data_IF_689238063943
#
_entry.id   IF_689238063943
#
_cell.length_a   1.000
_cell.length_b   1.000
_cell.length_c   1.000
_cell.angle_alpha   90.00
_cell.angle_beta   90.00
_cell.angle_gamma   90.00
#
_symmetry.space_group_name_H-M   'P 1'
#
loop_
_entity.id
_entity.type
_entity.pdbx_description
1 polymer ?
#
# COMPACT_ATOMS: atom_id res chain seq x y z
N UNK A 1 4.79 -15.22 1.56
CA UNK A 1 4.16 -15.72 2.60
C UNK A 1 5.00 -15.99 4.12
N UNK A 2 4.44 -15.06 4.71
CA UNK A 2 4.63 -15.05 6.33
C UNK A 2 5.34 -16.43 6.54
N UNK A 3 6.20 -16.18 7.74
CA UNK A 3 6.57 -17.52 8.13
C UNK A 3 5.84 -18.32 9.06
N UNK A 4 5.14 -17.17 9.84
CA UNK A 4 4.21 -18.03 11.04
C UNK A 4 2.81 -18.52 10.44
N UNK A 5 2.23 -17.82 8.84
CA UNK A 5 1.57 -18.40 8.26
C UNK A 5 1.79 -19.09 8.07
N UNK A 6 2.71 -19.47 7.43
CA UNK A 6 3.06 -21.18 6.45
C UNK A 6 3.18 -22.16 8.26
N UNK A 7 3.45 -21.92 8.74
CA UNK A 7 3.51 -23.00 10.36
C UNK A 7 2.17 -23.25 10.80
N UNK A 8 1.34 -22.04 10.66
CA UNK A 8 -0.30 -22.21 10.93
C UNK A 8 -0.85 -23.09 10.10
N UNK A 9 -0.63 -22.94 8.82
CA UNK A 9 -0.84 -23.96 7.87
C UNK A 9 -0.71 -25.69 8.00
N UNK A 10 0.82 -25.73 8.22
CA UNK A 10 1.58 -27.03 8.83
C UNK A 10 0.37 -27.84 10.00
N UNK A 11 -0.04 -26.89 11.16
CA UNK A 11 -0.16 -26.86 12.27
C UNK A 11 -1.95 -27.60 12.01
N UNK A 12 -2.62 -26.73 11.41
CA UNK A 12 -4.15 -26.95 10.58
C UNK A 12 -4.07 -28.49 10.13
N UNK A 13 -2.95 -28.92 9.28
CA UNK A 13 -2.86 -30.45 8.54
C UNK A 13 -2.28 -31.26 9.66
N UNK A 14 -2.01 -30.91 11.15
CA UNK A 14 -1.95 -31.97 12.11
C UNK A 14 -0.28 -32.26 12.11
N UNK A 15 0.56 -30.83 11.25
CA UNK A 15 1.90 -31.30 11.17
C UNK A 15 2.30 -30.87 12.71
N UNK A 16 2.72 -31.83 13.92
CA UNK A 16 4.21 -31.08 14.48
C UNK A 16 4.99 -30.49 14.09
N UNK A 17 4.92 -28.77 14.62
CA UNK A 17 6.00 -28.49 14.13
C UNK A 17 7.29 -28.44 15.49
N UNK A 18 8.33 -28.87 14.24
CA UNK A 18 10.05 -29.34 15.15
C UNK A 18 10.78 -27.92 15.03
N UNK A 19 11.93 -27.89 15.67
CA UNK A 19 12.62 -26.38 15.20
C UNK A 19 13.23 -26.92 13.93
N UNK A 20 13.35 -28.41 13.25
CA UNK A 20 13.93 -28.65 11.58
C UNK A 20 13.07 -28.03 11.20
N UNK A 21 11.54 -28.26 11.08
CA UNK A 21 10.41 -27.70 10.02
C UNK A 21 10.45 -26.44 10.03
N UNK A 22 10.43 -25.10 11.35
CA UNK A 22 10.60 -24.01 11.58
C UNK A 22 11.52 -23.88 10.87
N UNK A 23 13.68 -24.06 10.74
CA UNK A 23 14.28 -23.89 10.11
C UNK A 23 14.08 -23.65 8.88
N UNK A 24 13.40 -24.83 7.97
CA UNK A 24 13.38 -25.28 6.77
C UNK A 24 12.62 -24.16 5.62
N UNK A 25 11.08 -23.96 6.71
CA UNK A 25 10.34 -23.02 6.56
C UNK A 25 10.73 -21.44 6.52
N UNK A 26 11.46 -20.82 7.44
CA UNK A 26 12.19 -20.02 7.54
C UNK A 26 13.12 -20.13 6.38
N UNK A 27 13.98 -20.71 5.94
CA UNK A 27 15.26 -20.94 4.30
C UNK A 27 14.69 -20.65 3.17
N UNK A 28 13.21 -21.36 3.36
CA UNK A 28 12.79 -21.55 2.14
C UNK A 28 11.60 -19.95 1.70
N UNK A 29 11.22 -19.25 3.10
CA UNK A 29 10.51 -18.12 3.11
C UNK A 29 11.67 -16.95 2.49
N UNK A 30 12.58 -17.23 2.91
CA UNK A 30 14.10 -16.41 2.46
C UNK A 30 14.63 -16.14 1.08
N UNK A 31 14.92 -17.82 0.61
CA UNK A 31 14.86 -17.85 -0.83
C UNK A 31 13.99 -17.61 -1.67
N UNK A 32 12.55 -17.45 -1.32
CA UNK A 32 11.47 -17.13 -2.31
C UNK A 32 11.85 -15.82 -1.99
N UNK A 33 12.25 -14.96 -1.20
CA UNK A 33 12.46 -13.90 -1.12
C UNK A 33 12.78 -12.73 -1.85
N UNK A 34 14.34 -13.49 -1.40
CA UNK A 34 15.72 -13.41 -2.29
C UNK A 34 15.37 -13.41 -3.82
N UNK A 35 14.70 -14.70 -4.33
CA UNK A 35 14.26 -14.80 -5.37
C UNK A 35 13.50 -13.69 -6.24
N UNK A 36 12.23 -12.86 -5.74
CA UNK A 36 11.74 -12.34 -6.02
C UNK A 36 12.20 -10.90 -6.34
N UNK A 37 12.55 -10.47 -5.47
CA UNK A 37 13.87 -9.24 -4.95
C UNK A 37 14.52 -9.08 -6.04
N UNK A 38 15.41 -10.06 -6.60
CA UNK A 38 16.30 -10.24 -7.81
C UNK A 38 15.37 -10.30 -9.19
N UNK A 39 14.05 -10.95 -9.22
CA UNK A 39 13.34 -10.53 -10.19
C UNK A 39 12.75 -9.05 -10.36
N UNK A 40 12.72 -8.59 -9.62
CA UNK A 40 11.62 -7.18 -9.24
C UNK A 40 12.96 -6.01 -9.51
N UNK A 41 13.89 -6.34 -9.26
CA UNK A 41 15.34 -5.69 -9.40
C UNK A 41 15.75 -5.78 -11.50
N UNK A 42 16.01 -6.74 -11.54
CA UNK A 42 15.97 -6.97 -13.47
C UNK A 42 14.65 -6.52 -14.02
N UNK A 43 13.86 -6.10 -13.25
CA UNK A 43 12.74 -4.92 -14.24
C UNK A 43 13.15 -3.75 -14.25
N UNK A 44 13.97 -3.15 -13.20
CA UNK A 44 14.42 -2.08 -12.86
C UNK A 44 13.09 -1.26 -12.47
N UNK A 45 13.59 0.62 -12.73
CA UNK A 45 13.03 1.27 -12.87
C UNK A 45 11.99 1.74 -14.11
N UNK A 46 10.63 2.32 -14.11
CA UNK A 46 10.15 2.53 -15.57
C UNK A 46 10.72 3.58 -15.98
N UNK A 47 10.99 4.06 -16.74
CA UNK A 47 11.80 5.13 -18.18
C UNK A 47 11.00 6.40 -17.74
N UNK A 48 10.18 6.02 -17.47
CA UNK A 48 8.46 7.86 -17.51
C UNK A 48 9.04 8.19 -16.43
N UNK A 49 9.37 7.28 -15.29
CA UNK A 49 9.62 8.01 -13.50
C UNK A 49 11.39 8.10 -13.72
N UNK A 50 12.65 7.35 -14.40
CA UNK A 50 13.09 8.07 -14.61
C UNK A 50 13.53 9.59 -15.31
N UNK A 51 12.59 9.50 -15.98
CA UNK A 51 12.70 10.80 -17.08
C UNK A 51 11.99 11.73 -16.02
N UNK A 52 11.22 11.63 -15.23
CA UNK A 52 10.53 12.60 -14.25
C UNK A 52 11.32 13.04 -13.02
N UNK A 53 12.66 12.42 -12.65
CA UNK A 53 13.13 12.78 -12.05
C UNK A 53 14.62 13.23 -12.53
N UNK A 54 14.53 13.08 -13.23
CA UNK A 54 15.63 14.13 -14.61
C UNK A 54 15.48 15.30 -14.85
N UNK A 55 13.80 15.96 -14.93
CA UNK A 55 13.90 17.27 -15.15
C UNK A 55 13.76 18.41 -14.42
N UNK A 56 14.82 19.06 -14.71
CA UNK A 56 15.31 20.13 -13.92
C UNK A 56 14.10 21.14 -13.75
N UNK A 57 13.31 21.19 -14.79
CA UNK A 57 12.46 22.74 -15.13
C UNK A 57 11.19 22.25 -14.20
N UNK A 58 10.35 23.25 -13.53
CA UNK A 58 9.04 23.19 -12.75
C UNK A 58 8.33 23.19 -14.21
N UNK A 59 8.35 24.00 -14.93
CA UNK A 59 7.26 24.06 -16.40
C UNK A 59 7.08 22.39 -17.16
N UNK A 60 8.55 22.02 -17.09
CA UNK A 60 8.62 20.91 -17.86
C UNK A 60 8.02 19.74 -17.63
N UNK A 61 7.73 19.51 -15.91
CA UNK A 61 7.15 18.93 -14.83
C UNK A 61 5.88 19.16 -15.07
N UNK A 62 5.35 20.28 -15.07
CA UNK A 62 3.81 19.79 -15.06
C UNK A 62 3.64 19.42 -16.37
N UNK A 63 3.98 20.09 -17.84
CA UNK A 63 3.87 19.37 -18.67
C UNK A 63 3.82 17.44 -18.82
N UNK A 64 4.83 17.09 -18.40
CA UNK A 64 5.20 15.77 -18.26
C UNK A 64 4.50 14.98 -17.48
N UNK A 65 3.52 15.75 -16.40
CA UNK A 65 2.62 14.78 -15.18
C UNK A 65 1.35 14.93 -16.57
N UNK A 66 1.24 15.96 -16.87
CA UNK A 66 -0.02 15.67 -17.52
C UNK A 66 -0.77 15.22 -18.93
N UNK A 67 1.21 14.20 -19.06
CA UNK A 67 0.93 13.75 -20.23
C UNK A 67 1.06 11.73 -19.83
N UNK A 68 1.32 11.85 -18.78
CA UNK A 68 1.87 10.49 -18.25
C UNK A 68 0.73 10.14 -17.54
N UNK A 69 0.46 8.92 -17.41
CA UNK A 69 -0.44 7.74 -16.77
C UNK A 69 0.39 6.70 -15.70
N UNK A 70 0.18 6.77 -14.58
CA UNK A 70 1.30 5.84 -13.45
C UNK A 70 0.35 4.79 -13.48
N UNK A 71 0.83 3.57 -13.04
CA UNK A 71 -0.08 2.34 -12.68
C UNK A 71 0.44 2.20 -11.34
N UNK A 72 -0.18 1.50 -10.36
CA UNK A 72 0.07 1.02 -9.56
C UNK A 72 1.70 0.41 -9.44
N UNK A 73 1.59 -0.45 -10.31
CA UNK A 73 3.09 -1.52 -10.38
C UNK A 73 4.27 -0.71 -11.16
N UNK A 74 3.88 0.76 -11.56
CA UNK A 74 4.98 1.21 -11.91
C UNK A 74 5.83 1.97 -10.65
N UNK A 75 4.42 2.43 -9.73
CA UNK A 75 5.56 2.79 -8.08
C UNK A 75 5.70 1.78 -7.62
N UNK A 76 5.09 1.11 -7.21
CA UNK A 76 5.63 -0.48 -7.16
C UNK A 76 7.20 -0.85 -7.40
N UNK A 77 7.72 -0.86 -8.80
CA UNK A 77 9.13 -0.71 -9.09
C UNK A 77 9.44 0.19 -8.55
N UNK A 78 8.98 1.86 -8.80
CA UNK A 78 10.20 2.35 -8.30
C UNK A 78 10.47 2.62 -6.73
N UNK A 79 9.59 1.81 -5.66
CA UNK A 79 9.95 1.98 -4.34
C UNK A 79 10.81 1.04 -4.28
N UNK A 80 10.92 -0.44 -5.12
CA UNK A 80 11.77 -1.42 -4.92
C UNK A 80 12.98 -0.90 -5.42
N UNK A 81 13.09 0.21 -6.77
CA UNK A 81 13.90 -0.04 -7.54
C UNK A 81 14.80 1.15 -7.49
N UNK A 82 14.33 1.94 -6.33
CA UNK A 82 14.58 3.30 -6.83
C UNK A 82 16.72 3.54 -6.66
N UNK A 83 17.07 2.73 -5.85
CA UNK A 83 18.47 2.92 -5.48
C UNK A 83 19.29 2.38 -6.96
N UNK A 84 18.67 2.08 -7.46
CA UNK A 84 19.57 1.64 -8.96
C UNK A 84 19.80 3.38 -9.69
N UNK A 85 18.83 3.91 -9.29
CA UNK A 85 18.79 5.57 -9.77
C UNK A 85 19.56 6.38 -8.86
N UNK A 86 20.02 6.46 -7.98
CA UNK A 86 21.00 6.83 -6.77
C UNK A 86 19.76 7.46 -6.05
N UNK A 87 18.55 6.85 -5.62
CA UNK A 87 17.99 7.59 -5.04
C UNK A 87 17.69 6.49 -3.58
N UNK A 88 17.36 7.42 -2.20
CA UNK A 88 16.72 6.65 -0.91
C UNK A 88 15.49 6.34 -0.71
N UNK A 89 14.13 5.77 -0.57
CA UNK A 89 12.82 5.79 -0.35
C UNK A 89 12.70 5.68 1.37
N UNK A 90 11.79 6.32 1.56
CA UNK A 90 11.02 6.71 2.90
C UNK A 90 9.57 7.02 2.56
N UNK A 91 8.98 6.09 3.40
CA UNK A 91 6.82 5.91 2.89
C UNK A 91 6.55 6.43 4.60
N UNK A 92 5.54 7.45 4.33
CA UNK A 92 4.48 7.59 5.21
C UNK A 92 3.17 7.35 5.35
N UNK A 93 2.34 5.95 6.12
CA UNK A 93 1.01 5.73 5.93
C UNK A 93 0.44 5.94 7.55
N UNK A 94 -0.28 7.71 7.29
CA UNK A 94 -1.15 7.67 8.41
C UNK A 94 -2.55 7.44 7.94
N UNK A 95 -3.31 6.86 9.05
CA UNK A 95 -4.71 6.53 9.14
C UNK A 95 -5.29 7.69 10.33
N UNK A 96 -6.14 8.55 9.82
CA UNK A 96 -7.38 9.26 11.18
C UNK A 96 -8.46 8.99 10.94
N UNK A 97 -8.68 8.28 12.41
CA UNK A 97 -10.12 7.99 12.23
C UNK A 97 -10.66 8.93 13.71
N UNK A 98 -11.93 9.83 13.35
CA UNK A 98 -11.96 10.65 14.38
C UNK A 98 -12.69 9.87 15.45
N UNK A 99 -12.20 11.03 16.38
CA UNK A 99 -11.92 10.07 18.29
C UNK A 99 -13.27 9.99 18.41
N UNK A 100 -14.26 10.08 17.99
CA UNK A 100 -15.72 9.54 18.48
C UNK A 100 -16.13 8.08 17.71
N UNK A 101 -15.62 8.07 16.48
CA UNK A 101 -15.60 6.40 15.99
C UNK A 101 -14.75 5.74 16.35
N UNK A 102 -13.69 5.85 17.73
CA UNK A 102 -12.54 4.91 17.58
C UNK A 102 -14.00 4.07 18.51
N UNK A 103 -12.93 2.50 18.04
CA UNK A 103 -14.14 1.74 19.12
C UNK A 103 -13.67 1.57 20.03
N UNK A 104 -14.50 2.03 21.05
CA UNK A 104 -14.32 1.56 22.59
C UNK A 104 -14.74 0.15 23.18
N UNK A 105 -14.31 -0.13 24.59
CA UNK A 105 -14.32 -1.00 25.49
C UNK A 105 -16.29 -1.37 25.54
N UNK A 106 -16.87 -0.46 25.61
CA UNK A 106 -18.20 -0.25 25.76
C UNK A 106 -18.82 -1.04 24.12
N UNK A 107 -18.47 -0.72 23.25
CA UNK A 107 -18.51 -1.36 21.68
C UNK A 107 -18.18 -2.86 21.12
N UNK A 108 -17.58 -3.14 22.21
CA UNK A 108 -16.78 -4.62 22.52
C UNK A 108 -17.51 -5.75 22.91
N UNK A 109 -18.32 -4.74 24.52
CA UNK A 109 -18.96 -5.52 25.45
C UNK A 109 -20.49 -5.54 24.47
N UNK A 110 -20.47 -4.28 23.79
CA UNK A 110 -21.95 -4.50 23.23
C UNK A 110 -22.03 -5.96 22.36
N UNK A 111 -20.99 -5.63 21.10
CA UNK A 111 -20.72 -6.79 20.30
C UNK A 111 -20.53 -8.63 20.92
N UNK A 112 -20.45 -8.71 21.83
CA UNK A 112 -20.58 -10.04 22.46
C UNK A 112 -21.95 -10.32 23.25
N UNK A 113 -21.99 -9.18 24.00
CA UNK A 113 -23.40 -9.49 24.53
C UNK A 113 -24.90 -9.50 23.15
N UNK A 114 -24.26 -9.48 21.79
CA UNK A 114 -25.86 -10.15 20.76
C UNK A 114 -26.25 -9.33 20.46
N UNK A 115 -25.49 -7.40 20.79
CA UNK A 115 -26.75 -6.15 19.98
C UNK A 115 -25.11 -5.67 19.48
N UNK A 116 -24.83 -6.08 18.06
CA UNK A 116 -23.85 -5.70 17.43
C UNK A 116 -24.39 -4.01 16.86
N UNK A 117 -25.54 -3.63 16.56
CA UNK A 117 -26.44 -2.58 16.11
C UNK A 117 -25.31 -0.90 15.75
N UNK A 118 -24.90 -0.78 17.48
CA UNK A 118 -24.29 0.10 17.37
C UNK A 118 -22.64 0.13 17.13
N UNK A 119 -21.75 -0.76 17.07
CA UNK A 119 -21.37 -1.10 16.43
C UNK A 119 -21.00 -1.54 15.39
N UNK A 120 -22.08 -1.88 14.52
CA UNK A 120 -21.93 -1.74 12.51
C UNK A 120 -22.53 -0.86 12.53
N UNK A 121 -23.35 0.45 13.32
CA UNK A 121 -23.31 2.02 12.57
C UNK A 121 -22.27 2.60 12.78
N UNK A 122 -21.23 2.47 13.76
CA UNK A 122 -19.91 2.96 14.01
C UNK A 122 -18.87 2.68 13.37
N UNK A 123 -18.75 1.29 12.76
CA UNK A 123 -17.91 0.75 11.77
C UNK A 123 -18.20 1.60 10.34
N UNK A 124 -19.18 1.09 10.03
CA UNK A 124 -19.40 1.96 8.39
C UNK A 124 -19.80 3.45 8.58
N UNK A 125 -19.70 4.16 9.54
CA UNK A 125 -19.36 5.75 9.62
C UNK A 125 -17.28 5.98 9.72
N UNK A 126 -16.92 4.97 10.83
CA UNK A 126 -15.51 4.86 9.85
C UNK A 126 -14.86 4.57 8.75
N UNK A 127 -15.73 3.81 8.03
CA UNK A 127 -15.36 3.62 6.89
C UNK A 127 -15.45 4.90 5.86
N UNK A 128 -16.88 5.38 6.26
CA UNK A 128 -16.58 6.97 4.83
C UNK A 128 -16.05 8.00 5.70
N UNK A 129 -15.27 7.89 7.21
CA UNK A 129 -14.87 9.34 7.60
C UNK A 129 -13.36 9.24 7.79
N UNK A 130 -12.86 7.87 8.13
CA UNK A 130 -11.62 7.59 8.47
C UNK A 130 -11.03 8.43 7.01
N UNK A 131 -9.99 9.39 7.06
CA UNK A 131 -8.93 9.65 6.27
C UNK A 131 -7.20 8.93 6.43
N UNK A 132 -7.25 8.44 5.14
CA UNK A 132 -5.79 7.57 4.70
C UNK A 132 -4.96 9.03 4.12
N UNK A 133 -3.51 9.41 4.37
CA UNK A 133 -2.48 9.60 3.89
C UNK A 133 -1.68 8.86 3.68
N UNK A 134 -1.09 8.69 2.50
CA UNK A 134 0.02 7.71 1.83
C UNK A 134 0.90 8.72 1.19
N UNK A 135 1.93 8.86 1.38
CA UNK A 135 3.67 9.32 0.96
C UNK A 135 4.46 8.69 0.92
N UNK A 136 5.31 8.70 -0.32
CA UNK A 136 6.08 8.52 -0.84
C UNK A 136 7.07 9.24 -0.99
N UNK A 137 8.53 9.54 -0.57
CA UNK A 137 9.73 10.51 -0.44
C UNK A 137 11.08 9.94 -1.02
N UNK A 138 11.41 10.08 -2.34
CA UNK A 138 12.64 9.67 -2.60
C UNK A 138 13.73 10.70 -2.51
N UNK A 139 14.64 10.71 -2.08
CA UNK A 139 16.01 11.65 -1.91
C UNK A 139 17.33 11.33 -2.38
N UNK A 140 18.01 12.03 -2.59
CA UNK A 140 19.22 12.10 -3.11
C UNK A 140 19.85 13.60 -3.18
N UNK A 141 20.58 13.98 -1.92
CA UNK A 141 21.19 14.70 -1.52
C UNK A 141 20.09 15.95 -1.45
N UNK A 142 20.30 17.23 -2.02
CA UNK A 142 19.08 18.15 -2.38
C UNK A 142 18.19 18.05 -3.32
N UNK A 143 18.10 16.72 -3.92
CA UNK A 143 16.97 16.33 -5.11
C UNK A 143 15.98 15.51 -4.12
N UNK A 144 14.93 15.81 -4.44
CA UNK A 144 13.81 14.76 -3.58
C UNK A 144 12.30 15.53 -4.30
N UNK A 145 11.71 13.82 -4.56
CA UNK A 145 10.20 14.03 -4.83
C UNK A 145 9.57 13.47 -4.51
N UNK A 146 8.11 13.45 -4.26
CA UNK A 146 7.42 13.41 -3.14
C UNK A 146 5.68 13.05 -4.27
N UNK A 147 5.65 11.81 -3.71
CA UNK A 147 4.45 11.39 -4.62
C UNK A 147 3.80 10.75 -3.17
N UNK A 148 2.20 11.19 -3.03
CA UNK A 148 1.23 11.34 -2.34
C UNK A 148 -0.13 10.84 -3.15
N UNK A 149 -1.22 10.22 -2.10
CA UNK A 149 -2.32 10.46 -2.19
C UNK A 149 -2.61 10.88 -0.60
N UNK A 150 -4.29 12.16 -0.93
CA UNK A 150 -4.80 12.43 -0.21
C UNK A 150 -5.81 11.36 -0.17
N UNK A 151 -7.07 11.69 0.71
CA UNK A 151 -8.12 10.67 1.16
C UNK A 151 -8.77 10.66 0.01
N UNK A 152 -9.46 11.42 -1.12
CA UNK A 152 -10.41 11.61 -2.22
C UNK A 152 -10.01 11.33 -2.95
N UNK A 153 -8.14 11.09 -3.26
CA UNK A 153 -7.96 10.74 -4.46
C UNK A 153 -8.09 9.64 -5.44
N UNK A 154 -8.51 8.58 -4.30
CA UNK A 154 -8.50 6.91 -4.73
C UNK A 154 -9.94 6.79 -5.32
N UNK A 155 -10.93 7.59 -4.82
CA UNK A 155 -12.11 7.20 -5.26
C UNK A 155 -12.26 7.47 -6.96
N UNK A 156 -13.50 6.80 -7.34
CA UNK A 156 -13.56 6.67 -8.92
C UNK A 156 -14.35 8.13 -9.58
N UNK A 157 -13.50 8.56 -10.86
CA UNK A 157 -14.17 9.58 -11.54
C UNK A 157 -15.69 10.54 -11.44
N UNK A 158 -16.56 9.66 -11.07
CA UNK A 158 -18.28 10.06 -10.71
C UNK A 158 -18.21 10.49 -9.22
N UNK A 159 -17.28 10.56 -8.07
CA UNK A 159 -17.03 10.97 -6.62
C UNK A 159 -15.64 11.62 -6.24
N UNK A 160 -14.72 11.52 -7.20
CA UNK A 160 -13.61 12.42 -7.07
C UNK A 160 -13.62 13.55 -7.45
N UNK A 161 -13.37 14.54 -6.81
CA UNK A 161 -12.67 15.76 -6.86
C UNK A 161 -11.99 16.08 -8.13
N UNK A 162 -11.54 15.39 -8.85
CA UNK A 162 -10.22 15.35 -10.13
C UNK A 162 -10.83 14.99 -11.04
N UNK A 163 -11.27 15.36 -12.17
CA UNK A 163 -12.03 14.75 -13.20
C UNK A 163 -11.15 13.82 -14.00
N UNK A 164 -10.40 13.44 -14.03
CA UNK A 164 -9.63 12.21 -14.36
C UNK A 164 -10.15 10.76 -13.69
N UNK A 165 -10.54 11.10 -12.25
CA UNK A 165 -10.53 9.88 -11.44
C UNK A 165 -9.77 10.07 -10.28
N UNK A 166 -9.00 9.17 -10.06
CA UNK A 166 -7.66 8.16 -9.11
C UNK A 166 -6.38 9.13 -9.96
N UNK A 167 -5.92 10.02 -8.44
CA UNK A 167 -4.35 10.58 -8.90
C UNK A 167 -3.43 10.56 -7.63
N UNK A 168 -2.26 10.60 -8.16
CA UNK A 168 -1.70 10.95 -6.99
C UNK A 168 -1.07 12.87 -6.96
N UNK A 169 -0.57 13.29 -5.99
CA UNK A 169 0.10 14.54 -6.05
C UNK A 169 1.30 14.24 -6.14
N UNK A 170 2.15 15.03 -6.76
CA UNK A 170 3.38 15.17 -6.97
C UNK A 170 4.16 16.18 -6.76
N UNK A 171 4.75 16.54 -5.85
CA UNK A 171 5.62 18.19 -5.42
C UNK A 171 7.16 17.89 -5.34
N UNK A 172 8.31 18.20 -6.14
CA UNK A 172 9.48 18.20 -5.50
C UNK A 172 10.58 19.25 -5.37
N UNK A 173 12.04 19.30 -5.14
CA UNK A 173 12.93 20.44 -5.12
C UNK A 173 12.56 21.30 -6.21
N UNK A 174 12.18 21.56 -7.05
CA UNK A 174 11.67 22.10 -7.66
C UNK A 174 10.58 23.42 -7.61
N UNK A 175 9.79 23.42 -6.03
CA UNK A 175 9.12 24.40 -5.57
C UNK A 175 9.93 25.07 -4.60
N UNK A 176 10.40 26.00 -5.11
CA UNK A 176 11.43 26.84 -3.84
C UNK A 176 10.76 27.42 -3.03
N UNK A 177 9.62 27.59 -2.62
CA UNK A 177 9.26 28.03 -1.15
C UNK A 177 8.33 27.30 -0.39
N UNK A 178 8.94 25.42 -0.72
CA UNK A 178 8.77 24.30 0.03
C UNK A 178 10.07 23.81 0.13
N UNK A 179 9.83 23.65 1.82
CA UNK A 179 11.21 22.91 2.35
C UNK A 179 10.91 21.03 2.75
N UNK A 180 11.65 20.41 1.82
CA UNK A 180 11.14 18.99 2.47
C UNK A 180 10.82 18.20 3.84
N UNK A 181 11.43 19.39 4.34
CA UNK A 181 10.96 18.65 6.06
C UNK A 181 10.02 19.40 6.53
N UNK A 182 9.44 20.26 5.79
CA UNK A 182 8.08 20.49 6.19
C UNK A 182 6.73 20.26 5.32
N UNK A 183 7.15 19.77 3.85
CA UNK A 183 6.40 18.66 3.04
C UNK A 183 6.31 17.60 3.87
N UNK A 184 7.19 16.86 4.93
CA UNK A 184 7.37 15.63 5.49
C UNK A 184 6.28 15.48 6.36
N UNK A 185 6.95 16.96 7.60
CA UNK A 185 5.74 17.31 8.72
C UNK A 185 4.48 17.17 8.31
N UNK A 186 3.90 17.88 7.38
CA UNK A 186 2.60 17.96 7.19
C UNK A 186 1.38 16.62 7.37
N UNK A 187 2.47 15.78 6.35
CA UNK A 187 1.59 13.92 6.30
C UNK A 187 1.72 13.46 8.04
N UNK A 188 1.59 14.19 9.21
CA UNK A 188 1.17 13.86 10.29
C UNK A 188 0.27 14.32 11.08
N UNK A 189 -0.48 15.52 9.62
CA UNK A 189 -1.91 15.85 10.38
C UNK A 189 -3.25 15.34 9.29
N UNK A 190 -4.06 15.51 10.11
CA UNK A 190 -5.69 14.59 9.13
C UNK A 190 -5.75 15.26 8.23
N UNK A 191 -4.93 16.44 7.46
CA UNK A 191 -5.39 17.44 6.52
C UNK A 191 -4.52 17.79 5.65
N UNK A 192 -3.78 17.47 4.59
CA UNK A 192 -2.68 17.62 3.61
C UNK A 192 -2.91 17.88 2.60
N UNK A 193 -3.34 19.41 2.74
CA UNK A 193 -3.49 20.29 1.24
C UNK A 193 -2.02 20.81 1.36
N UNK A 194 -1.20 20.18 0.43
CA UNK A 194 0.19 21.55 -0.10
C UNK A 194 -0.01 21.77 -1.43
N UNK A 195 -0.56 23.18 -1.84
CA UNK A 195 -0.48 24.10 -2.28
C UNK A 195 0.71 24.10 -3.75
N UNK A 196 0.25 23.96 -4.87
CA UNK A 196 0.42 23.94 -6.11
C UNK A 196 1.39 22.46 -6.21
N UNK A 197 0.87 21.23 -5.26
CA UNK A 197 0.94 19.84 -6.01
C UNK A 197 0.78 19.86 -7.04
N UNK A 198 1.19 18.97 -8.05
CA UNK A 198 0.69 18.59 -9.43
C UNK A 198 -0.19 17.42 -9.53
N UNK A 199 -1.53 17.17 -9.92
CA UNK A 199 -2.22 16.19 -10.28
C UNK A 199 -1.44 15.07 -11.31
N UNK A 200 -1.28 13.87 -11.16
CA UNK A 200 -0.77 12.68 -11.73
C UNK A 200 -1.24 12.12 -12.13
N UNK A 201 -2.27 11.58 -13.10
CA UNK A 201 -2.65 10.39 -13.37
C UNK A 201 -2.69 8.81 -12.65
N UNK A 202 -3.37 8.47 -12.54
CA UNK A 202 -2.85 6.68 -11.44
C UNK A 202 -4.00 5.93 -12.01
N UNK A 203 -3.49 4.73 -12.08
CA UNK A 203 -4.67 3.73 -12.74
C UNK A 203 -4.04 2.37 -11.56
N UNK A 204 -5.03 2.14 -10.82
CA UNK A 204 -5.09 1.17 -9.67
C UNK A 204 -4.75 -0.29 -10.41
N UNK A 205 -4.01 -1.41 -9.79
CA UNK A 205 -4.50 -2.08 -10.15
C UNK A 205 -6.01 -2.87 -9.93
N UNK A 206 -6.47 -3.57 -11.02
CA UNK A 206 -7.89 -4.38 -10.84
C UNK A 206 -7.50 -5.68 -10.70
N UNK A 207 -8.02 -6.26 -9.49
CA UNK A 207 -8.21 -7.63 -9.07
C UNK A 207 -9.00 -8.06 -10.02
N UNK A 208 -8.41 -9.11 -11.15
CA UNK A 208 -9.48 -9.98 -11.49
C UNK A 208 -10.84 -10.01 -10.88
N UNK A 209 -11.81 -10.23 -11.16
CA UNK A 209 -13.36 -10.64 -10.45
C UNK A 209 -12.86 -12.21 -10.17
N UNK A 210 -13.74 -12.80 -9.09
CA UNK A 210 -13.26 -14.22 -8.46
C UNK A 210 -13.45 -15.21 -9.53
N UNK A 211 -14.19 -14.68 -10.33
CA UNK A 211 -14.93 -15.61 -11.37
C UNK A 211 -14.36 -15.40 -13.07
N UNK A 212 -13.07 -14.88 -12.85
CA UNK A 212 -12.68 -14.28 -14.13
C UNK A 212 -10.93 -14.40 -13.76
N UNK A 213 -10.00 -14.56 -12.48
CA UNK A 213 -8.95 -14.67 -12.13
C UNK A 213 -9.15 -16.28 -13.31
N UNK A 214 -7.76 -15.57 -14.14
CA UNK A 214 -7.54 -17.26 -14.53
C UNK A 214 -6.80 -17.59 -13.67
N UNK A 215 -6.52 -19.20 -13.80
CA UNK A 215 -5.55 -19.95 -13.14
C UNK A 215 -4.29 -19.02 -13.26
N UNK A 216 -3.25 -18.44 -12.61
CA UNK A 216 -2.27 -18.03 -12.80
C UNK A 216 -1.31 -19.22 -12.54
N UNK A 217 -0.61 -19.70 -13.51
CA UNK A 217 -0.20 -20.99 -13.74
C UNK A 217 1.43 -20.38 -12.65
N UNK A 218 1.78 -20.95 -11.95
CA UNK A 218 2.51 -20.56 -10.68
C UNK A 218 4.37 -20.58 -11.64
N UNK A 219 4.18 -21.60 -12.74
CA UNK A 219 5.20 -21.54 -13.31
C UNK A 219 5.36 -20.67 -14.19
N UNK A 220 4.34 -19.80 -14.88
CA UNK A 220 4.86 -19.15 -16.19
C UNK A 220 5.54 -17.73 -14.94
N UNK A 221 6.36 -17.80 -15.65
CA UNK A 221 7.52 -16.46 -14.74
C UNK A 221 7.31 -15.39 -15.48
N UNK A 222 6.71 -15.16 -16.54
CA UNK A 222 6.44 -13.82 -17.28
C UNK A 222 5.31 -12.94 -17.03
N UNK A 223 5.02 -13.00 -16.09
CA UNK A 223 3.55 -12.25 -15.38
C UNK A 223 3.24 -12.33 -14.49
N UNK A 224 4.02 -12.18 -13.12
CA UNK A 224 3.55 -12.54 -11.74
C UNK A 224 3.11 -10.58 -11.67
N UNK A 225 1.83 -10.32 -12.26
CA UNK A 225 1.47 -9.24 -11.61
C UNK A 225 1.59 -9.01 -9.72
N UNK A 226 1.36 -7.59 -9.72
CA UNK A 226 2.10 -7.32 -8.50
C UNK A 226 0.90 -7.66 -7.22
N UNK A 227 -0.12 -8.02 -7.50
CA UNK A 227 -0.88 -9.04 -6.83
C UNK A 227 -0.91 -10.58 -6.15
N UNK A 228 -0.04 -10.87 -7.80
CA UNK A 228 0.11 -12.24 -7.28
C UNK A 228 0.96 -12.81 -6.62
N UNK A 229 1.27 -11.97 -5.63
CA UNK A 229 2.23 -12.27 -4.50
C UNK A 229 1.19 -13.02 -3.59
N UNK A 230 0.65 -14.44 -3.39
CA UNK A 230 -0.56 -15.31 -3.27
C UNK A 230 -1.64 -14.63 -1.94
N UNK A 231 -2.32 -13.50 -2.27
CA UNK A 231 -3.46 -13.53 -1.86
C UNK A 231 -4.27 -14.45 -1.57
N UNK A 232 -4.41 -15.52 -0.67
CA UNK A 232 -5.73 -16.06 -0.23
C UNK A 232 -6.80 -15.36 0.15
N UNK A 233 -7.76 -15.24 -0.77
CA UNK A 233 -8.60 -14.82 -0.53
C UNK A 233 -9.48 -15.31 1.10
N UNK A 234 -9.07 -16.60 1.35
CA UNK A 234 -9.77 -16.77 2.12
C UNK A 234 -9.63 -16.79 3.36
N UNK A 235 -7.86 -15.83 3.48
CA UNK A 235 -7.66 -15.09 5.14
C UNK A 235 -7.70 -13.81 5.07
N UNK A 236 -8.15 -13.27 3.89
CA UNK A 236 -8.91 -11.81 4.00
C UNK A 236 -10.10 -11.96 5.05
N UNK A 237 -10.31 -12.87 5.44
CA UNK A 237 -11.49 -12.67 6.24
C UNK A 237 -11.46 -12.79 8.38
N UNK A 238 -10.17 -12.96 8.41
CA UNK A 238 -9.97 -12.89 9.80
C UNK A 238 -9.83 -12.13 10.55
N UNK A 239 -9.51 -10.75 10.36
CA UNK A 239 -9.54 -9.48 11.61
C UNK A 239 -10.62 -8.46 10.96
N UNK A 240 -11.12 -8.01 12.03
CA UNK A 240 -12.25 -6.80 12.07
C UNK A 240 -11.54 -5.08 11.50
N UNK A 241 -10.20 -5.17 10.42
CA UNK A 241 -10.03 -4.33 9.75
C UNK A 241 -10.46 -4.13 8.16
N UNK A 242 -11.49 -3.75 8.03
CA UNK A 242 -11.67 -3.59 7.05
C UNK A 242 -10.85 -3.25 5.75
N UNK A 243 -11.45 -3.93 4.51
CA UNK A 243 -9.43 -4.13 3.66
C UNK A 243 -9.65 -2.67 3.18
N UNK A 244 -8.28 -1.93 2.95
CA UNK A 244 -7.79 -1.29 2.39
C UNK A 244 -7.95 -1.55 1.06
N UNK A 245 -8.10 -0.38 0.09
CA UNK A 245 -7.84 -0.14 -1.18
C UNK A 245 -6.95 -0.81 -2.17
N UNK A 246 -7.67 -1.60 -2.67
CA UNK A 246 -6.27 -2.44 -3.55
C UNK A 246 -5.11 -1.30 -3.54
N UNK A 247 -4.71 -0.41 -4.29
CA UNK A 247 -3.68 0.83 -4.59
C UNK A 247 -3.32 0.94 -3.01
N UNK A 248 -3.20 1.02 -1.99
CA UNK A 248 -2.46 0.65 -0.93
C UNK A 248 -2.05 0.01 -0.56
N UNK A 249 -2.09 -1.59 -1.19
CA UNK A 249 -1.97 -2.93 -0.17
C UNK A 249 -0.99 -2.92 -0.90
N UNK A 250 -0.30 -2.94 -1.78
CA UNK A 250 0.86 -2.97 -2.81
C UNK A 250 2.22 -1.81 -2.85
N UNK A 251 1.49 -0.95 -2.60
CA UNK A 251 2.41 0.19 -2.14
C UNK A 251 3.10 0.37 -0.94
N UNK A 252 1.89 -0.18 0.04
CA UNK A 252 2.47 0.20 1.79
C UNK A 252 3.44 -1.21 1.44
N UNK A 253 3.70 -1.95 0.66
CA UNK A 253 4.41 -3.17 0.54
C UNK A 253 3.59 -4.03 1.03
N UNK A 254 3.25 -5.34 0.69
CA UNK A 254 2.48 -6.64 1.57
C UNK A 254 2.82 -6.81 2.54
N UNK A 255 4.24 -6.37 3.03
CA UNK A 255 4.72 -6.84 4.52
C UNK A 255 4.03 -5.55 5.75
N UNK A 256 3.07 -5.42 6.11
CA UNK A 256 2.85 -4.26 6.83
C UNK A 256 1.53 -5.10 7.73
N UNK A 257 1.07 -6.14 6.96
CA UNK A 257 -0.15 -6.77 7.27
C UNK A 257 0.47 -7.67 8.96
N UNK A 258 0.24 -7.27 10.14
CA UNK A 258 0.46 -8.11 10.68
C UNK A 258 -0.96 -8.34 11.09
N UNK A 259 -1.14 -9.74 11.05
CA UNK A 259 -2.17 -10.58 11.33
C UNK A 259 -2.08 -10.99 12.98
N UNK A 260 -2.33 -9.96 14.05
CA UNK A 260 -2.57 -10.69 15.14
C UNK A 260 -3.94 -10.92 15.88
N UNK A 261 -3.89 -12.33 15.19
CA UNK A 261 -4.78 -13.46 16.11
C UNK A 261 -5.06 -13.53 17.55
N UNK A 262 -6.33 -13.17 17.71
CA UNK A 262 -6.59 -13.33 19.69
C UNK A 262 -5.75 -14.34 19.83
N UNK A 263 -5.39 -14.59 20.96
CA UNK A 263 -4.67 -15.93 21.69
C UNK A 263 -6.07 -17.14 21.69
N UNK A 264 -6.22 -17.90 21.47
CA UNK A 264 -6.57 -19.37 22.20
C UNK A 264 -7.22 -18.66 23.63
N UNK A 265 -8.21 -18.96 23.47
CA UNK A 265 -8.67 -19.32 25.22
C UNK A 265 -8.24 -20.62 25.63
N UNK A 266 -7.71 -20.53 26.53
CA UNK A 266 -6.97 -22.22 27.49
C UNK A 266 -8.57 -22.31 27.57
N UNK A 267 -9.25 -23.63 27.18
CA UNK A 267 -9.46 -24.17 28.20
C UNK A 267 -9.38 -25.39 28.76
#
# INVERSE_FOLDING_TARGET
>A
MDVDMQLEQLRAKGRSITPAIKAKVKSTAEQRRAEYHDKVNQIGVPDKLKRLFLITKKAEVEQYCRSIVLSEYDLFLLIHNCSQIHFTHRSRFKQYVPEHLTVSRVDRDEMKAGNPKRFLTKTHSILLERRYIHAHLFERGADWHCLYFSHQDIEPPSTNHWKYGCHFHYISYLWPKLRKRWIWCKFNKRFTEISGSLHMRFEPSEFPSPGKAKQIDPNDKSTIPPWAVNFDPALACGCGSAPLPVPQVVTRGLWVMKVSLPPKAVR
#
